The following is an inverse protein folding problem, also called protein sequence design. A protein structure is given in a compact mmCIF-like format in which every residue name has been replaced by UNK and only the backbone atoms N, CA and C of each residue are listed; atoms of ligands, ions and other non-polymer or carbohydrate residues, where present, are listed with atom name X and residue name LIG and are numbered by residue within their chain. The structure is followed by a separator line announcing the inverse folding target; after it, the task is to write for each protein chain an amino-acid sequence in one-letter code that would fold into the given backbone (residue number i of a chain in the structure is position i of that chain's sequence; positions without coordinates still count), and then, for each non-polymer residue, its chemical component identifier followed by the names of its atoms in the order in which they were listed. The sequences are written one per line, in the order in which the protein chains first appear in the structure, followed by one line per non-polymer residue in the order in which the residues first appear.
data_IF_466146578045
#
_entry.id   IF_466146578045
#
_cell.length_a   1.000
_cell.length_b   1.000
_cell.length_c   1.000
_cell.angle_alpha   90.00
_cell.angle_beta   90.00
_cell.angle_gamma   90.00
#
_symmetry.space_group_name_H-M   'P 1'
#
loop_
_entity.id
_entity.type
_entity.pdbx_description
1 polymer ?
#
# COMPACT_ATOMS: atom_id res chain seq x y z
N UNK A 1 -31.09 28.92 33.17
CA UNK A 1 -30.75 28.36 32.40
C UNK A 1 -29.31 27.61 32.87
N UNK A 2 -29.09 26.96 33.62
CA UNK A 2 -28.55 25.54 33.85
C UNK A 2 -28.59 24.51 33.78
N UNK A 3 -30.12 23.79 33.02
CA UNK A 3 -30.66 22.33 33.29
C UNK A 3 -30.25 22.39 31.47
N UNK A 4 -29.89 22.98 30.24
CA UNK A 4 -30.01 23.12 29.08
C UNK A 4 -28.64 22.58 28.80
N UNK A 5 -27.48 23.65 29.80
CA UNK A 5 -25.96 23.31 29.54
C UNK A 5 -25.11 21.79 29.68
N UNK A 6 -26.33 21.61 30.80
CA UNK A 6 -25.55 19.85 31.76
C UNK A 6 -26.19 18.91 30.79
N UNK A 7 -26.65 18.92 29.84
CA UNK A 7 -27.55 17.67 29.00
C UNK A 7 -26.71 18.14 27.48
N UNK A 8 -26.47 19.13 26.99
CA UNK A 8 -25.79 19.01 26.00
C UNK A 8 -24.06 18.63 26.12
N UNK A 9 -24.03 19.36 27.57
CA UNK A 9 -22.22 18.82 27.80
C UNK A 9 -22.17 17.17 28.14
N UNK A 10 -22.97 16.84 28.37
CA UNK A 10 -23.29 14.94 28.35
C UNK A 10 -23.31 14.38 26.85
N UNK A 11 -24.48 14.71 26.13
CA UNK A 11 -24.67 14.80 24.60
C UNK A 11 -23.33 14.92 24.14
N UNK A 12 -22.38 15.85 24.04
CA UNK A 12 -21.11 16.10 23.79
C UNK A 12 -20.32 14.96 24.25
N UNK A 13 -20.10 14.65 25.36
CA UNK A 13 -19.32 13.57 26.00
C UNK A 13 -20.01 12.02 25.05
N UNK A 14 -21.11 11.83 25.07
CA UNK A 14 -21.68 10.52 24.88
C UNK A 14 -21.26 10.43 23.20
N UNK A 15 -21.23 11.89 22.65
CA UNK A 15 -20.95 11.89 20.57
C UNK A 15 -19.64 11.74 20.42
N UNK A 16 -18.53 12.16 21.88
CA UNK A 16 -17.09 11.94 21.44
C UNK A 16 -16.86 10.24 21.79
N UNK A 17 -17.59 9.78 22.81
CA UNK A 17 -17.52 8.31 23.35
C UNK A 17 -17.45 7.77 21.87
N UNK A 18 -18.94 7.80 21.18
CA UNK A 18 -18.96 7.12 20.04
C UNK A 18 -18.19 7.34 18.57
N UNK A 19 -17.63 8.11 18.68
CA UNK A 19 -17.17 8.72 17.48
C UNK A 19 -15.66 7.80 17.90
N UNK A 20 -15.13 7.66 18.83
CA UNK A 20 -13.60 7.38 19.40
C UNK A 20 -14.11 5.90 19.19
N UNK A 21 -15.10 5.07 19.70
CA UNK A 21 -15.49 4.06 18.93
C UNK A 21 -15.56 3.77 17.66
N UNK A 22 -15.48 3.97 16.73
CA UNK A 22 -15.72 4.50 15.43
C UNK A 22 -16.99 3.87 15.23
N UNK A 23 -18.20 4.35 15.74
CA UNK A 23 -19.65 4.48 15.57
C UNK A 23 -19.94 5.64 15.24
N UNK A 24 -19.50 5.83 13.52
CA UNK A 24 -19.81 7.16 12.97
C UNK A 24 -21.23 7.89 12.96
N UNK A 25 -22.32 6.70 12.74
CA UNK A 25 -23.29 7.29 12.04
C UNK A 25 -24.09 7.54 13.78
N UNK A 26 -23.86 6.68 14.62
CA UNK A 26 -24.65 7.15 15.65
C UNK A 26 -24.04 8.73 16.76
N UNK A 27 -22.80 8.61 16.13
CA UNK A 27 -22.06 9.81 16.70
C UNK A 27 -22.60 10.92 16.31
N UNK A 28 -22.98 10.88 14.93
CA UNK A 28 -23.47 11.82 13.63
C UNK A 28 -24.39 12.22 14.21
N UNK A 29 -25.57 11.54 14.33
CA UNK A 29 -26.65 11.59 14.48
C UNK A 29 -26.78 12.03 16.41
N UNK A 30 -26.04 11.95 17.54
CA UNK A 30 -25.98 12.99 18.23
C UNK A 30 -25.85 14.47 18.12
N UNK A 31 -24.43 14.35 17.72
CA UNK A 31 -24.61 15.89 17.07
C UNK A 31 -25.37 16.67 16.21
N UNK A 32 -26.11 16.08 15.16
CA UNK A 32 -27.55 16.58 15.09
C UNK A 32 -28.28 16.77 15.63
N UNK A 33 -28.79 16.51 16.76
CA UNK A 33 -29.47 16.25 18.01
C UNK A 33 -29.29 17.63 18.49
N UNK A 34 -27.83 17.70 19.05
CA UNK A 34 -27.25 19.28 19.50
C UNK A 34 -27.68 20.50 18.66
N UNK A 35 -27.17 20.67 17.24
CA UNK A 35 -27.63 21.30 16.56
C UNK A 35 -29.02 21.69 16.29
N UNK A 36 -29.85 20.35 16.27
CA UNK A 36 -31.30 21.11 16.39
C UNK A 36 -32.31 22.02 17.53
N UNK A 37 -31.46 22.26 18.74
CA UNK A 37 -31.30 22.71 19.63
C UNK A 37 -30.70 24.54 20.20
N UNK A 38 -29.46 23.68 19.47
CA UNK A 38 -28.49 24.84 19.76
C UNK A 38 -27.59 24.77 18.39
N UNK A 39 -28.30 25.55 17.49
CA UNK A 39 -28.45 25.74 16.04
C UNK A 39 -26.47 26.22 15.41
N UNK A 40 -26.20 27.09 16.73
CA UNK A 40 -24.63 27.71 16.81
C UNK A 40 -23.38 26.92 17.57
N UNK A 41 -23.88 25.82 18.42
CA UNK A 41 -23.25 25.04 19.06
C UNK A 41 -21.96 24.80 18.40
N UNK A 42 -20.42 25.31 18.50
CA UNK A 42 -19.17 25.21 18.03
C UNK A 42 -18.84 24.03 17.79
N UNK A 43 -18.68 23.43 19.22
CA UNK A 43 -18.19 22.04 18.52
C UNK A 43 -18.90 20.83 18.49
N UNK A 44 -19.96 20.84 18.11
CA UNK A 44 -21.19 19.75 17.64
C UNK A 44 -20.92 20.34 15.81
N UNK A 45 -20.59 21.38 15.69
CA UNK A 45 -20.69 21.99 14.34
C UNK A 45 -18.95 21.52 13.59
N UNK A 46 -17.90 21.71 14.69
CA UNK A 46 -16.34 21.35 14.75
C UNK A 46 -16.26 19.75 14.00
N UNK A 47 -17.29 19.23 15.23
CA UNK A 47 -17.11 17.45 15.06
C UNK A 47 -18.07 17.14 13.82
N UNK A 48 -19.25 17.47 13.23
CA UNK A 48 -19.63 17.09 11.96
C UNK A 48 -18.40 17.67 10.76
N UNK A 49 -18.04 18.86 11.20
CA UNK A 49 -16.66 19.22 9.89
C UNK A 49 -15.75 18.14 9.81
N UNK A 50 -15.23 17.55 11.30
CA UNK A 50 -14.26 16.43 11.12
C UNK A 50 -14.32 15.23 10.78
N UNK A 51 -15.90 14.39 10.85
CA UNK A 51 -16.90 13.35 10.37
C UNK A 51 -16.88 14.07 8.64
N UNK A 52 -16.95 14.73 8.15
CA UNK A 52 -17.02 15.59 6.64
C UNK A 52 -15.55 14.94 6.53
N UNK A 53 -14.72 15.40 6.30
CA UNK A 53 -13.60 15.10 6.39
C UNK A 53 -12.98 13.47 6.41
N UNK A 54 -13.15 12.86 6.79
CA UNK A 54 -13.34 11.14 6.61
C UNK A 54 -14.48 10.47 5.57
N UNK A 55 -15.31 10.96 5.69
CA UNK A 55 -15.96 10.77 4.56
C UNK A 55 -15.83 11.08 3.08
N UNK A 56 -14.55 12.40 2.61
CA UNK A 56 -13.89 12.80 2.11
C UNK A 56 -15.12 14.24 1.15
N UNK A 57 -16.13 14.57 2.17
CA UNK A 57 -16.76 15.16 1.57
C UNK A 57 -15.74 16.91 1.99
N UNK A 58 -14.83 17.18 1.16
CA UNK A 58 -13.98 18.10 1.54
C UNK A 58 -14.53 19.41 1.35
N UNK A 59 -15.56 20.09 0.61
CA UNK A 59 -15.75 21.37 0.55
C UNK A 59 -17.41 21.40 2.05
N UNK A 60 -17.46 20.33 2.46
CA UNK A 60 -18.46 20.71 3.48
C UNK A 60 -17.89 20.25 4.20
N UNK A 61 -17.09 19.64 5.02
CA UNK A 61 -16.00 19.80 5.69
C UNK A 61 -15.04 21.45 6.33
N UNK A 62 -14.67 21.80 5.13
CA UNK A 62 -14.25 23.31 5.31
C UNK A 62 -15.37 23.96 5.31
N UNK A 63 -16.69 24.22 5.14
CA UNK A 63 -17.72 25.45 5.73
C UNK A 63 -18.20 24.97 7.00
N UNK A 64 -18.46 23.55 7.79
CA UNK A 64 -18.51 23.88 8.78
C UNK A 64 -17.18 23.97 9.88
N UNK A 65 -15.71 23.47 9.54
CA UNK A 65 -15.05 23.91 10.37
C UNK A 65 -14.92 25.72 10.18
N UNK A 66 -14.91 26.52 9.42
CA UNK A 66 -15.00 27.48 9.36
C UNK A 66 -15.96 28.37 9.95
N UNK A 67 -16.98 27.55 9.91
CA UNK A 67 -18.34 28.26 10.59
C UNK A 67 -17.69 28.14 12.25
N UNK A 68 -17.50 26.80 12.54
CA UNK A 68 -17.44 26.11 14.17
C UNK A 68 -16.29 27.49 14.57
N UNK A 69 -15.14 27.52 13.87
CA UNK A 69 -13.94 28.84 14.29
C UNK A 69 -14.68 30.06 14.17
N UNK A 70 -15.66 30.71 13.78
CA UNK A 70 -16.68 31.57 13.65
C UNK A 70 -17.56 32.00 14.75
N UNK A 71 -18.22 30.87 15.31
CA UNK A 71 -18.95 31.48 16.36
C UNK A 71 -18.75 31.43 17.46
N UNK A 72 -17.41 30.48 17.55
CA UNK A 72 -16.62 30.36 18.97
C UNK A 72 -15.68 31.46 19.08
N UNK A 73 -16.23 32.19 19.99
CA UNK A 73 -15.40 33.34 21.07
C UNK A 73 -13.69 33.68 21.53
N UNK A 74 -13.37 31.88 21.41
CA UNK A 74 -11.96 32.04 21.83
C UNK A 74 -11.86 30.60 21.00
N UNK A 75 -11.64 30.58 19.75
CA UNK A 75 -11.61 29.08 19.66
C UNK A 75 -10.51 28.12 19.66
N UNK A 76 -10.35 27.01 20.25
CA UNK A 76 -8.81 26.10 20.67
C UNK A 76 -8.15 25.97 19.92
N UNK A 77 -7.42 26.09 20.35
CA UNK A 77 -5.82 25.75 18.62
C UNK A 77 -6.43 24.18 17.90
N UNK A 78 -7.14 23.19 18.46
CA UNK A 78 -7.47 22.24 17.41
C UNK A 78 -8.69 22.24 16.52
N UNK A 79 -9.21 23.28 16.93
CA UNK A 79 -9.92 23.96 15.57
C UNK A 79 -9.34 24.47 14.22
N UNK A 80 -8.67 25.04 14.48
CA UNK A 80 -7.40 25.44 13.57
C UNK A 80 -6.73 24.38 12.81
N UNK A 81 -6.40 23.83 13.88
CA UNK A 81 -5.93 22.53 13.22
C UNK A 81 -6.58 21.93 12.13
N UNK A 82 -7.33 21.21 12.55
CA UNK A 82 -8.43 20.39 11.43
C UNK A 82 -9.03 21.27 10.71
N UNK A 83 -9.64 22.46 10.64
CA UNK A 83 -9.37 23.35 9.60
C UNK A 83 -8.37 23.55 8.56
N UNK A 84 -7.46 23.44 8.93
CA UNK A 84 -6.30 23.44 8.00
C UNK A 84 -5.89 21.96 7.21
N UNK A 85 -6.37 21.20 8.50
CA UNK A 85 -5.96 19.72 7.27
C UNK A 85 -7.08 19.71 6.34
N UNK A 86 -8.56 20.12 6.15
CA UNK A 86 -9.48 20.30 5.72
C UNK A 86 -9.14 21.34 4.44
N UNK A 87 -8.27 22.23 4.65
CA UNK A 87 -7.95 23.00 3.57
C UNK A 87 -7.18 22.13 2.52
N UNK A 88 -5.80 21.76 3.02
CA UNK A 88 -4.98 20.54 2.89
C UNK A 88 -5.90 19.10 1.83
N UNK A 89 -7.09 19.30 2.25
CA UNK A 89 -7.68 18.00 1.57
C UNK A 89 -8.24 18.47 0.53
N UNK A 90 -8.65 20.19 0.81
CA UNK A 90 -9.38 20.79 -0.52
C UNK A 90 -8.11 21.19 -1.49
N UNK A 91 -7.12 20.94 -1.48
CA UNK A 91 -5.97 21.47 -2.35
C UNK A 91 -5.58 22.82 -1.85
N UNK A 92 -5.80 23.44 -0.64
CA UNK A 92 -5.53 25.09 -0.12
C UNK A 92 -4.57 24.72 0.62
N UNK A 93 -3.76 24.48 -0.34
CA UNK A 93 -1.94 24.25 0.63
C UNK A 93 -1.61 25.62 1.39
N UNK A 94 -1.82 27.07 0.71
CA UNK A 94 -1.74 28.24 1.34
C UNK A 94 -2.50 28.61 2.54
N UNK A 95 -3.63 28.54 1.99
CA UNK A 95 -4.75 28.39 3.82
C UNK A 95 -3.93 27.16 4.87
N UNK A 96 -4.16 26.07 4.17
CA UNK A 96 -3.47 25.05 5.24
C UNK A 96 -2.25 25.65 5.93
N UNK A 97 -1.22 26.29 5.36
CA UNK A 97 0.04 26.78 5.83
C UNK A 97 -0.35 27.87 6.60
N UNK A 98 -1.44 28.74 6.37
CA UNK A 98 -1.48 29.86 7.51
C UNK A 98 -2.19 28.98 8.83
N UNK A 99 -3.00 28.60 8.93
CA UNK A 99 -3.53 28.14 10.06
C UNK A 99 -2.66 27.33 10.61
N UNK A 100 -2.00 26.57 10.04
CA UNK A 100 -0.83 25.29 10.68
C UNK A 100 0.36 26.50 11.60
N UNK A 101 0.65 27.48 11.05
CA UNK A 101 1.05 28.26 11.34
C UNK A 101 0.45 29.49 12.69
N UNK A 102 -0.87 29.62 12.49
CA UNK A 102 -1.75 29.93 13.77
C UNK A 102 -1.55 28.63 14.94
N UNK A 103 -1.84 27.40 14.68
CA UNK A 103 -1.22 26.35 15.93
C UNK A 103 0.03 26.05 16.31
N UNK A 104 1.13 26.76 15.41
CA UNK A 104 2.19 26.84 16.29
C UNK A 104 2.31 27.65 17.08
N UNK A 105 1.87 29.12 16.84
CA UNK A 105 2.03 30.27 17.48
C UNK A 105 1.16 29.95 18.88
N UNK A 106 -0.01 29.43 18.65
CA UNK A 106 -0.65 29.06 20.05
C UNK A 106 -0.41 27.93 20.88
N UNK A 107 0.29 26.92 19.95
CA UNK A 107 0.97 25.48 20.73
C UNK A 107 2.30 25.64 20.51
N UNK A 108 3.19 25.98 20.82
CA UNK A 108 4.51 25.62 19.54
C UNK A 108 4.97 24.22 20.21
N UNK A 109 4.86 23.88 21.31
CA UNK A 109 5.30 22.31 21.86
C UNK A 109 4.24 21.23 20.96
N UNK A 110 3.43 21.40 20.15
CA UNK A 110 2.70 20.62 19.85
C UNK A 110 3.08 20.04 18.04
N UNK A 111 3.81 18.59 18.91
CA UNK A 111 4.71 17.64 17.49
C UNK A 111 3.91 17.78 15.96
N UNK A 112 2.55 17.17 16.37
CA UNK A 112 1.82 16.66 15.13
C UNK A 112 1.54 18.56 14.59
N UNK A 113 1.26 19.40 14.94
CA UNK A 113 1.10 20.64 14.42
C UNK A 113 2.64 20.95 13.65
N UNK A 114 3.81 20.87 14.49
CA UNK A 114 5.10 20.65 13.57
C UNK A 114 5.07 19.89 12.54
N UNK A 115 4.92 18.97 12.09
CA UNK A 115 4.79 18.21 11.31
C UNK A 115 3.81 18.73 10.30
N UNK A 116 2.72 18.85 10.56
CA UNK A 116 1.88 18.73 9.26
C UNK A 116 2.03 20.30 8.68
N UNK A 117 2.82 20.84 9.43
CA UNK A 117 3.04 22.65 9.15
C UNK A 117 4.51 22.45 8.18
N UNK A 118 5.03 21.67 8.57
CA UNK A 118 6.78 21.17 7.92
C UNK A 118 6.23 20.60 6.51
N UNK A 119 5.33 20.07 6.01
CA UNK A 119 4.78 18.91 5.35
C UNK A 119 3.84 19.87 4.02
N UNK A 120 3.49 20.99 4.88
CA UNK A 120 2.55 22.03 4.02
C UNK A 120 3.38 23.22 3.53
N UNK A 121 4.60 23.04 4.08
CA UNK A 121 5.56 24.05 3.80
C UNK A 121 6.34 23.78 2.48
N UNK A 122 6.51 22.29 2.54
CA UNK A 122 7.33 21.60 1.59
C UNK A 122 6.50 21.34 -0.32
N UNK A 123 5.20 21.46 0.24
CA UNK A 123 4.36 20.99 -0.81
C UNK A 123 3.80 22.63 -1.70
N UNK A 124 4.45 23.47 -1.25
CA UNK A 124 4.42 25.14 -1.72
C UNK A 124 5.85 25.68 -2.08
N UNK A 125 6.76 24.28 -1.57
CA UNK A 125 7.89 24.50 -2.36
C UNK A 125 9.17 25.21 -1.21
N UNK A 126 8.37 25.58 0.17
CA UNK A 126 9.31 26.41 0.89
C UNK A 126 10.13 25.12 1.79
N UNK A 127 11.01 24.44 1.23
CA UNK A 127 12.14 23.38 1.91
C UNK A 127 12.51 24.27 2.90
N UNK A 128 13.40 24.90 2.87
CA UNK A 128 14.09 25.38 4.35
C UNK A 128 13.09 25.75 5.57
N UNK A 129 11.61 26.16 5.46
CA UNK A 129 10.93 26.21 6.65
C UNK A 129 10.84 24.86 6.68
N UNK A 130 10.05 24.17 5.61
CA UNK A 130 9.64 22.73 6.16
C UNK A 130 10.86 22.12 7.20
N UNK A 131 12.38 21.81 6.88
CA UNK A 131 13.61 22.23 7.88
C UNK A 131 13.42 22.15 8.71
N UNK A 132 13.34 23.50 9.34
CA UNK A 132 13.40 23.95 11.00
C UNK A 132 12.22 23.75 11.41
N UNK A 133 10.69 23.44 10.48
CA UNK A 133 9.52 22.60 11.57
C UNK A 133 9.67 21.35 11.95
N UNK A 134 10.48 20.54 10.87
CA UNK A 134 10.52 19.15 11.03
C UNK A 134 11.76 19.05 12.23
N UNK A 135 12.74 19.70 12.45
CA UNK A 135 13.65 19.55 13.59
C UNK A 135 13.03 20.14 14.45
N UNK A 136 11.96 21.13 14.92
CA UNK A 136 11.56 21.29 15.72
C UNK A 136 10.29 19.75 16.25
N UNK A 137 10.01 19.37 15.33
CA UNK A 137 9.38 18.36 15.61
C UNK A 137 9.53 17.22 16.11
N UNK A 138 10.79 17.19 15.47
CA UNK A 138 12.11 15.96 16.21
C UNK A 138 12.45 15.93 17.47
N UNK A 139 12.86 17.38 18.00
CA UNK A 139 13.29 17.91 19.14
C UNK A 139 11.69 18.02 20.22
N UNK A 140 10.43 17.98 19.94
CA UNK A 140 9.54 17.69 20.88
C UNK A 140 9.33 16.20 20.96
N UNK A 141 9.30 15.76 20.07
CA UNK A 141 8.66 14.05 20.31
C UNK A 141 10.13 13.19 19.50
N UNK A 142 10.61 13.19 20.17
CA UNK A 142 11.83 12.21 19.13
C UNK A 142 12.05 11.08 18.82
N UNK A 143 10.61 9.97 19.39
CA UNK A 143 10.29 9.08 18.96
C UNK A 143 9.62 9.12 17.76
N UNK A 144 8.90 9.92 17.22
CA UNK A 144 8.01 9.75 15.99
C UNK A 144 8.97 10.33 15.05
N UNK A 145 8.23 9.22 14.07
CA UNK A 145 9.63 8.68 13.12
C UNK A 145 9.52 9.49 11.84
N UNK A 146 8.32 10.30 11.49
CA UNK A 146 7.81 10.72 10.29
C UNK A 146 9.11 12.27 10.21
N UNK A 147 9.34 13.04 11.57
CA UNK A 147 10.04 14.13 11.57
C UNK A 147 11.84 13.29 10.60
N UNK A 148 12.62 12.69 11.47
CA UNK A 148 13.31 11.77 10.53
C UNK A 148 13.16 11.17 8.88
N UNK A 149 12.73 10.85 8.73
CA UNK A 149 12.01 10.02 7.38
C UNK A 149 12.02 11.64 6.25
N UNK A 150 11.36 12.36 6.65
CA UNK A 150 10.79 13.76 5.93
C UNK A 150 12.28 14.45 5.96
N UNK A 151 12.92 14.48 6.91
CA UNK A 151 14.67 15.40 6.69
C UNK A 151 15.12 14.33 5.86
N UNK A 152 15.29 13.54 6.41
CA UNK A 152 15.58 12.06 5.15
C UNK A 152 15.92 12.26 3.57
N UNK A 153 14.05 12.43 3.43
CA UNK A 153 13.80 13.02 2.32
C UNK A 153 14.13 14.09 1.61
N UNK A 154 14.59 15.28 2.59
CA UNK A 154 14.82 16.78 1.99
C UNK A 154 16.04 16.65 1.68
N UNK A 155 16.76 15.77 2.66
CA UNK A 155 18.48 15.59 2.26
C UNK A 155 18.70 15.11 1.22
N UNK A 156 18.31 13.84 0.52
CA UNK A 156 18.14 13.36 -0.64
C UNK A 156 18.08 14.11 -2.29
N UNK A 157 16.57 14.85 -1.75
CA UNK A 157 15.92 15.72 -3.01
C UNK A 157 16.95 16.75 -3.28
N UNK A 158 18.32 17.28 -2.04
CA UNK A 158 19.11 18.05 -2.05
C UNK A 158 20.29 17.43 -2.78
N UNK A 159 20.14 15.99 -2.59
CA UNK A 159 21.74 15.39 -3.30
C UNK A 159 22.20 14.84 -2.64
N UNK A 160 22.33 14.90 -0.93
CA UNK A 160 23.03 15.10 -0.18
C UNK A 160 22.63 13.38 0.84
N UNK A 161 22.95 12.47 -0.57
CA UNK A 161 22.90 10.94 -0.08
C UNK A 161 23.31 10.78 1.29
N UNK A 162 24.22 11.28 1.56
CA UNK A 162 25.35 10.00 2.86
C UNK A 162 23.99 10.63 4.01
N UNK A 163 23.54 12.17 4.21
CA UNK A 163 22.64 12.55 5.37
C UNK A 163 21.34 11.82 5.16
N UNK A 164 20.80 12.04 3.81
CA UNK A 164 19.68 11.28 3.86
C UNK A 164 19.31 10.19 4.61
N UNK A 165 20.73 8.94 4.20
CA UNK A 165 21.04 8.01 4.70
C UNK A 165 20.99 7.98 6.67
N UNK A 166 21.66 8.64 6.82
CA UNK A 166 22.00 8.74 8.28
C UNK A 166 20.79 9.32 8.96
N UNK A 167 19.44 9.75 8.49
CA UNK A 167 18.08 10.28 8.78
C UNK A 167 17.62 9.04 8.52
N UNK A 168 17.43 8.29 6.87
CA UNK A 168 16.99 6.72 7.31
C UNK A 168 16.93 5.95 8.55
N UNK A 169 18.24 5.77 8.93
CA UNK A 169 18.99 4.95 9.49
C UNK A 169 18.26 5.60 11.31
N UNK A 170 18.18 6.42 11.26
CA UNK A 170 17.90 7.21 12.45
C UNK A 170 16.30 6.97 12.99
N UNK A 171 15.41 7.14 11.52
CA UNK A 171 14.13 6.38 11.67
C UNK A 171 14.09 5.35 11.66
N UNK A 172 15.02 4.07 10.70
CA UNK A 172 14.76 3.01 11.64
C UNK A 172 14.45 2.25 12.83
N UNK A 173 15.70 3.08 13.59
CA UNK A 173 15.84 2.74 14.96
C UNK A 173 14.67 3.34 16.28
N UNK A 174 13.70 3.97 15.59
CA UNK A 174 12.09 4.53 16.39
C UNK A 174 10.50 3.70 16.19
N UNK A 175 10.32 4.06 17.01
CA UNK A 175 8.62 3.46 16.45
C UNK A 175 8.16 3.85 15.83
N UNK A 176 8.22 2.86 14.54
CA UNK A 176 6.64 3.39 13.42
C UNK A 176 6.34 2.37 13.36
N UNK A 177 5.03 2.14 13.51
CA UNK A 177 3.89 1.48 13.84
C UNK A 177 2.54 1.27 12.71
N UNK A 178 2.92 1.47 11.36
CA UNK A 178 2.43 1.33 10.39
C UNK A 178 3.28 1.15 9.27
N UNK A 179 2.61 0.38 8.33
CA UNK A 179 3.02 0.06 6.73
C UNK A 179 3.94 0.80 6.08
N UNK A 180 2.66 2.06 6.04
CA UNK A 180 3.50 3.63 5.34
C UNK A 180 4.51 4.11 5.80
N UNK A 181 4.69 3.78 7.16
CA UNK A 181 6.45 4.94 7.66
C UNK A 181 7.61 3.32 7.11
N UNK A 182 6.87 2.28 7.38
CA UNK A 182 7.92 0.98 6.70
C UNK A 182 8.37 1.25 5.26
N UNK A 183 7.67 1.34 4.68
CA UNK A 183 7.74 1.12 2.99
C UNK A 183 8.14 2.91 2.58
N UNK A 184 7.87 3.45 3.24
CA UNK A 184 8.92 4.97 2.91
C UNK A 184 9.79 4.69 3.14
N UNK A 185 10.12 4.35 4.52
CA UNK A 185 11.60 4.38 4.85
C UNK A 185 12.42 3.36 3.85
N UNK A 186 11.94 1.48 3.50
CA UNK A 186 12.26 0.94 2.55
C UNK A 186 12.94 1.61 0.78
N UNK A 187 11.89 2.37 1.00
CA UNK A 187 12.02 3.63 -0.53
C UNK A 187 13.15 3.81 -0.34
N UNK A 188 13.47 5.09 0.57
CA UNK A 188 14.61 5.94 1.15
C UNK A 188 15.75 5.19 0.50
N UNK A 189 15.99 3.87 1.33
CA UNK A 189 16.78 2.99 1.15
C UNK A 189 17.14 2.70 -0.12
N UNK A 190 16.28 2.13 -0.49
CA UNK A 190 16.17 1.02 -2.18
C UNK A 190 16.75 2.10 -2.90
N UNK A 191 17.00 3.66 -2.98
CA UNK A 191 17.28 4.77 -3.79
C UNK A 191 18.81 4.50 -4.10
N UNK A 192 19.29 3.56 -3.03
CA UNK A 192 21.15 4.38 -2.61
C UNK A 192 21.31 3.06 -2.49
N UNK A 193 20.39 2.14 -3.05
CA UNK A 193 21.13 0.80 -3.33
C UNK A 193 21.53 0.02 -1.87
N UNK A 194 21.27 0.32 -0.17
CA UNK A 194 21.15 0.12 0.58
C UNK A 194 20.18 -1.22 1.05
N UNK A 195 20.45 -2.35 0.34
CA UNK A 195 19.35 -3.16 -0.04
C UNK A 195 18.75 -3.95 1.02
N UNK A 196 20.05 -4.07 2.41
CA UNK A 196 19.63 -4.43 3.69
C UNK A 196 18.68 -4.32 4.51
N UNK A 197 19.00 -3.01 4.39
CA UNK A 197 18.16 -1.77 5.31
C UNK A 197 16.51 -1.80 4.67
N UNK A 198 16.82 -1.64 3.81
CA UNK A 198 15.59 -1.94 2.42
C UNK A 198 14.52 -2.80 3.40
N UNK A 199 15.25 -4.19 3.00
CA UNK A 199 14.80 -5.28 3.04
C UNK A 199 13.92 -5.18 4.40
N UNK A 200 14.99 -4.58 5.25
CA UNK A 200 14.36 -4.65 7.24
C UNK A 200 13.39 -3.82 7.13
N UNK A 201 13.28 -2.89 6.30
CA UNK A 201 11.82 -2.27 6.28
C UNK A 201 10.40 -2.76 6.12
N UNK A 202 11.17 -3.46 5.31
CA UNK A 202 9.61 -3.68 4.46
C UNK A 202 9.28 -5.52 5.45
N UNK A 203 9.91 -6.07 5.66
CA UNK A 203 10.15 -6.97 6.54
C UNK A 203 8.94 -6.83 7.85
N UNK A 204 9.47 -5.56 8.36
CA UNK A 204 8.21 -4.80 9.14
C UNK A 204 6.77 -4.28 8.91
N UNK A 205 6.87 -4.19 7.57
CA UNK A 205 5.78 -3.67 7.31
C UNK A 205 5.09 -4.54 6.92
N UNK A 206 6.04 -6.14 6.43
CA UNK A 206 4.51 -7.61 6.60
C UNK A 206 4.15 -7.47 7.97
N UNK A 207 5.01 -6.94 9.18
CA UNK A 207 4.23 -7.78 10.42
C UNK A 207 2.93 -7.24 10.82
N UNK A 208 2.45 -5.96 10.60
CA UNK A 208 1.61 -4.48 10.63
C UNK A 208 0.29 -5.69 9.49
N UNK A 209 0.61 -6.24 8.27
CA UNK A 209 -0.33 -6.93 7.41
C UNK A 209 -0.79 -8.38 7.35
N UNK A 210 -0.47 -8.33 8.70
CA UNK A 210 -1.40 -10.21 8.82
C UNK A 210 -2.32 -10.24 9.02
N UNK A 211 -3.53 -8.76 9.10
CA UNK A 211 -4.83 -8.60 9.40
C UNK A 211 -5.26 -7.53 8.05
N UNK A 212 -4.97 -7.45 6.77
CA UNK A 212 -5.80 -6.62 6.11
C UNK A 212 -6.35 -7.85 5.11
N UNK A 213 -7.31 -7.46 4.14
CA UNK A 213 -8.06 -8.09 3.75
C UNK A 213 -8.23 -7.63 2.47
N UNK A 214 -7.31 -6.78 1.98
CA UNK A 214 -6.46 -6.07 0.80
C UNK A 214 -5.80 -7.17 -0.21
N UNK A 215 -5.04 -8.05 0.59
CA UNK A 215 -4.30 -9.33 -0.41
C UNK A 215 -5.57 -10.56 -0.45
N UNK A 216 -6.59 -10.77 0.31
CA UNK A 216 -7.52 -11.38 -0.21
C UNK A 216 -8.53 -11.16 -1.51
N UNK A 217 -8.85 -10.11 -1.26
CA UNK A 217 -9.55 -9.32 -3.07
C UNK A 217 -8.91 -9.43 -4.08
N UNK A 218 -7.60 -8.88 -3.85
CA UNK A 218 -6.31 -9.23 -5.51
C UNK A 218 -6.63 -10.32 -5.46
N UNK A 219 -6.26 -11.60 -4.56
CA UNK A 219 -6.17 -13.17 -5.16
C UNK A 219 -7.45 -13.57 -5.59
N UNK A 220 -8.53 -13.15 -5.06
CA UNK A 220 -9.77 -13.40 -5.71
C UNK A 220 -10.10 -13.32 -6.92
N UNK A 221 -9.70 -11.59 -7.59
CA UNK A 221 -9.66 -11.19 -8.23
C UNK A 221 -8.56 -11.97 -9.72
N UNK A 222 -7.58 -12.31 -9.40
CA UNK A 222 -6.70 -13.15 -9.93
C UNK A 222 -7.26 -14.56 -10.47
N UNK A 223 -7.36 -15.15 -9.53
CA UNK A 223 -7.95 -16.82 -9.34
C UNK A 223 -8.89 -16.63 -10.02
N UNK A 224 -10.23 -15.41 -9.85
CA UNK A 224 -11.53 -15.89 -11.14
C UNK A 224 -11.24 -15.46 -12.46
N UNK A 225 -10.04 -14.91 -12.49
CA UNK A 225 -9.73 -14.82 -14.17
C UNK A 225 -8.74 -15.95 -14.41
N UNK A 226 -7.65 -16.23 -14.18
CA UNK A 226 -7.57 -17.91 -14.17
C UNK A 226 -8.22 -19.03 -14.36
N UNK A 227 -9.57 -18.74 -13.13
CA UNK A 227 -10.34 -19.86 -13.58
C UNK A 227 -11.12 -19.86 -14.76
N UNK A 228 -11.46 -18.29 -15.02
CA UNK A 228 -12.49 -18.41 -16.78
C UNK A 228 -11.19 -18.63 -17.82
N UNK A 229 -9.99 -18.36 -17.44
CA UNK A 229 -9.24 -18.83 -18.80
C UNK A 229 -8.87 -19.60 -19.03
N UNK A 230 -8.22 -20.36 -18.13
CA UNK A 230 -8.08 -21.61 -18.26
C UNK A 230 -9.48 -23.00 -18.13
N UNK A 231 -10.30 -22.76 -17.93
CA UNK A 231 -11.88 -23.11 -18.37
C UNK A 231 -11.73 -23.64 -20.26
N UNK A 232 -11.36 -22.88 -20.69
CA UNK A 232 -11.22 -23.46 -22.26
C UNK A 232 -10.18 -23.89 -22.72
N UNK A 233 -8.95 -24.16 -21.70
CA UNK A 233 -7.73 -25.38 -22.35
C UNK A 233 -7.93 -26.04 -22.21
N UNK A 234 -7.46 -27.30 -23.33
CA UNK A 234 -7.99 -28.61 -23.08
C UNK A 234 -6.47 -29.11 -23.23
N UNK A 235 -6.34 -30.49 -23.54
CA UNK A 235 -4.99 -31.16 -23.63
C UNK A 235 -4.54 -31.56 -22.58
N UNK A 236 -3.30 -32.45 -22.51
CA UNK A 236 -2.53 -32.59 -21.47
C UNK A 236 -1.98 -31.21 -20.23
N UNK A 237 -2.38 -31.08 -19.22
CA UNK A 237 -2.00 -30.30 -17.92
C UNK A 237 -0.86 -30.47 -17.06
N UNK A 238 0.41 -29.82 -17.12
CA UNK A 238 0.83 -29.75 -15.70
C UNK A 238 0.40 -28.98 -14.57
N UNK A 239 0.24 -29.25 -13.60
CA UNK A 239 0.00 -28.04 -12.71
C UNK A 239 1.57 -28.33 -11.75
N UNK A 240 2.35 -27.00 -11.69
CA UNK A 240 3.97 -26.70 -10.96
C UNK A 240 3.79 -25.82 -10.10
N UNK A 241 3.92 -26.50 -8.63
CA UNK A 241 4.34 -25.06 -7.61
C UNK A 241 2.70 -24.73 -7.18
N UNK A 242 1.50 -25.24 -7.71
CA UNK A 242 0.66 -25.06 -7.19
C UNK A 242 -0.32 -25.67 -5.92
N UNK A 243 -0.06 -24.44 -4.82
CA UNK A 243 -0.54 -25.20 -3.64
C UNK A 243 -2.13 -25.65 -3.36
N UNK A 244 -2.53 -26.38 -2.56
CA UNK A 244 -3.86 -26.17 -2.25
C UNK A 244 -4.63 -24.91 -2.01
N UNK A 245 -5.76 -24.79 -2.27
CA UNK A 245 -6.22 -23.19 -2.44
C UNK A 245 -7.39 -23.71 -0.85
N UNK A 246 -6.41 -23.71 0.49
CA UNK A 246 -6.81 -23.85 1.66
C UNK A 246 -7.71 -22.79 1.98
N UNK A 247 -7.96 -21.81 1.43
CA UNK A 247 -8.72 -20.81 1.96
C UNK A 247 -10.48 -21.03 1.26
N UNK A 248 -10.23 -21.92 0.18
CA UNK A 248 -11.48 -21.71 -0.54
C UNK A 248 -12.30 -21.18 -1.20
N UNK A 249 -11.37 -20.24 -1.36
CA UNK A 249 -11.56 -19.08 -2.16
C UNK A 249 -11.82 -19.13 -3.34
N UNK A 250 -10.69 -20.30 -4.06
CA UNK A 250 -10.83 -20.43 -5.59
C UNK A 250 -10.91 -22.28 -6.05
N UNK A 251 -10.94 -23.12 -4.79
CA UNK A 251 -11.57 -24.31 -5.58
C UNK A 251 -10.21 -25.06 -5.78
N UNK A 252 -9.89 -26.45 -6.00
CA UNK A 252 -8.81 -27.77 -6.35
C UNK A 252 -8.43 -26.61 -7.69
N UNK A 253 -6.91 -26.38 -8.05
CA UNK A 253 -6.67 -25.47 -9.34
C UNK A 253 -7.20 -26.12 -10.56
N UNK A 254 -7.40 -28.14 -10.10
CA UNK A 254 -7.71 -28.58 -11.06
C UNK A 254 -9.08 -28.19 -11.72
N UNK A 255 -9.92 -27.77 -11.05
CA UNK A 255 -11.19 -27.67 -11.63
C UNK A 255 -11.39 -26.40 -12.52
N UNK A 256 -9.86 -26.19 -12.58
CA UNK A 256 -10.10 -24.61 -13.54
C UNK A 256 -10.27 -25.22 -14.80
N UNK A 257 -9.33 -26.40 -15.14
CA UNK A 257 -9.32 -27.18 -16.51
C UNK A 257 -10.31 -28.36 -16.61
N UNK A 258 -11.38 -27.78 -16.74
CA UNK A 258 -12.13 -28.40 -17.16
C UNK A 258 -12.30 -29.75 -18.57
N UNK A 259 -11.80 -28.63 -19.27
CA UNK A 259 -11.63 -29.63 -20.81
C UNK A 259 -10.40 -30.04 -21.03
N UNK A 260 -9.63 -30.12 -19.95
CA UNK A 260 -8.45 -30.90 -20.09
C UNK A 260 -8.29 -32.80 -20.03
N UNK A 261 -7.77 -33.42 -21.49
CA UNK A 261 -7.41 -34.56 -21.59
C UNK A 261 -7.19 -35.68 -20.10
N UNK A 262 -5.65 -34.73 -19.42
CA UNK A 262 -5.48 -35.19 -18.83
C UNK A 262 -4.88 -34.00 -17.49
N UNK A 263 -4.88 -34.18 -15.97
CA UNK A 263 -4.23 -33.43 -15.66
C UNK A 263 -3.27 -33.89 -14.58
N UNK A 264 -2.18 -33.01 -14.46
CA UNK A 264 -1.11 -33.95 -13.42
C UNK A 264 -0.45 -32.46 -12.69
N UNK A 265 -0.26 -33.08 -11.25
CA UNK A 265 0.02 -32.33 -10.17
C UNK A 265 1.13 -32.85 -9.83
N UNK A 266 2.09 -31.68 -10.03
CA UNK A 266 3.29 -31.68 -8.87
C UNK A 266 3.42 -31.04 -7.64
N UNK A 267 2.56 -32.10 -6.46
CA UNK A 267 2.02 -31.57 -5.32
C UNK A 267 3.99 -31.39 -4.91
N UNK A 268 4.24 -30.30 -4.11
CA UNK A 268 5.72 -29.58 -3.38
C UNK A 268 4.99 -29.92 -1.73
N UNK A 269 5.18 -31.22 -1.53
CA UNK A 269 5.00 -31.83 -0.30
C UNK A 269 6.31 -31.42 0.54
N UNK A 270 6.41 -30.20 1.00
CA UNK A 270 6.51 -29.94 2.47
C UNK A 270 6.40 -28.42 2.93
N UNK A 271 5.75 -28.52 3.98
CA UNK A 271 5.00 -27.33 4.83
C UNK A 271 6.06 -26.87 5.87
N UNK A 272 7.01 -26.59 5.23
CA UNK A 272 7.93 -25.89 6.55
C UNK A 272 9.00 -24.67 5.85
N UNK A 273 8.57 -23.53 6.02
CA UNK A 273 9.19 -22.46 5.63
C UNK A 273 10.63 -22.35 6.01
N UNK A 274 11.48 -22.01 5.32
CA UNK A 274 11.20 -21.53 3.64
C UNK A 274 11.76 -22.26 2.68
N UNK A 275 11.40 -23.55 2.00
CA UNK A 275 12.04 -24.05 1.01
C UNK A 275 10.96 -24.75 0.34
N UNK A 276 9.99 -23.48 -0.17
CA UNK A 276 9.15 -24.11 -0.95
C UNK A 276 9.30 -24.41 -2.63
N UNK A 277 10.11 -23.65 -2.77
CA UNK A 277 10.28 -24.02 -4.45
C UNK A 277 12.42 -24.38 -4.92
N UNK A 278 12.61 -25.90 -4.42
CA UNK A 278 13.89 -26.06 -5.09
C UNK A 278 13.23 -27.54 -6.22
N UNK A 279 12.56 -27.53 -6.55
CA UNK A 279 12.16 -28.89 -7.38
C UNK A 279 11.53 -27.91 -8.80
N UNK A 280 11.22 -27.02 -9.11
CA UNK A 280 10.34 -26.29 -10.13
C UNK A 280 11.99 -26.53 -11.63
N UNK A 281 13.14 -25.74 -10.59
CA UNK A 281 14.63 -26.12 -10.69
C UNK A 281 14.57 -27.08 -12.14
N UNK A 282 14.55 -28.30 -11.13
CA UNK A 282 14.63 -29.73 -11.94
C UNK A 282 13.84 -30.68 -12.14
N UNK A 283 12.68 -30.56 -13.02
CA UNK A 283 11.90 -31.00 -13.06
C UNK A 283 12.14 -32.56 -14.06
N UNK A 284 13.46 -32.76 -14.21
CA UNK A 284 14.05 -33.81 -15.00
C UNK A 284 13.77 -34.77 -14.52
N UNK A 285 13.84 -34.91 -12.52
CA UNK A 285 13.79 -36.24 -12.01
C UNK A 285 12.48 -36.62 -11.59
N UNK A 286 11.67 -35.77 -12.52
CA UNK A 286 10.14 -36.19 -12.09
C UNK A 286 9.19 -36.26 -13.45
N UNK A 287 9.66 -35.32 -14.30
CA UNK A 287 9.06 -35.50 -15.89
C UNK A 287 10.37 -35.18 -16.83
N UNK A 288 10.31 -36.67 -17.73
CA UNK A 288 11.15 -37.53 -19.08
C UNK A 288 11.03 -36.32 -19.75
N UNK A 289 9.33 -36.02 -20.47
CA UNK A 289 9.47 -36.17 -21.94
C UNK A 289 8.40 -34.29 -21.84
N UNK A 290 8.91 -34.26 -23.25
CA UNK A 290 7.59 -32.66 -23.92
C UNK A 290 6.12 -33.39 -24.34
N UNK A 291 5.84 -33.27 -23.10
CA UNK A 291 4.38 -33.64 -23.98
C UNK A 291 2.99 -32.69 -23.07
N UNK A 292 3.58 -31.66 -22.41
CA UNK A 292 2.09 -31.04 -21.80
C UNK A 292 1.63 -30.20 -23.18
N UNK A 293 0.21 -29.62 -23.41
CA UNK A 293 -0.15 -28.84 -24.17
C UNK A 293 -0.32 -27.45 -23.52
N UNK A 294 -0.17 -27.52 -21.82
CA UNK A 294 -0.32 -26.67 -20.98
C UNK A 294 0.35 -27.09 -19.81
N UNK A 295 1.36 -26.19 -18.96
CA UNK A 295 1.61 -25.66 -17.98
C UNK A 295 0.86 -24.87 -17.15
N UNK A 296 1.12 -25.04 -15.82
CA UNK A 296 0.31 -23.84 -15.13
C UNK A 296 0.94 -23.77 -14.01
N UNK A 297 1.86 -22.52 -13.59
CA UNK A 297 2.44 -22.20 -12.48
C UNK A 297 2.13 -20.77 -11.87
N UNK A 298 1.34 -20.59 -10.82
CA UNK A 298 0.90 -19.40 -10.13
C UNK A 298 1.42 -19.34 -9.04
N UNK A 299 1.91 -18.06 -8.43
CA UNK A 299 2.47 -18.24 -6.58
C UNK A 299 3.92 -18.76 -6.79
N UNK A 300 4.27 -19.26 -7.80
CA UNK A 300 5.48 -20.20 -7.35
C UNK A 300 6.63 -20.05 -7.89
N UNK A 301 6.55 -19.07 -8.75
CA UNK A 301 7.74 -18.67 -9.76
C UNK A 301 8.41 -17.45 -8.94
N UNK A 302 7.64 -16.76 -8.00
CA UNK A 302 7.93 -15.40 -7.10
C UNK A 302 9.25 -16.43 -5.58
N UNK A 303 8.85 -17.45 -5.41
CA UNK A 303 9.66 -18.05 -4.44
C UNK A 303 10.85 -18.92 -4.90
N UNK A 304 11.16 -18.78 -6.21
CA UNK A 304 12.59 -19.17 -7.10
C UNK A 304 13.58 -18.90 -6.35
N UNK A 305 14.42 -19.21 -6.15
CA UNK A 305 16.17 -18.99 -6.40
C UNK A 305 16.33 -18.40 -8.00
N UNK A 306 16.57 -19.15 -8.72
CA UNK A 306 16.60 -18.83 -10.14
C UNK A 306 15.58 -19.11 -11.02
N UNK A 307 14.97 -17.98 -11.07
CA UNK A 307 13.69 -17.90 -11.72
C UNK A 307 13.85 -18.53 -13.40
N UNK A 308 15.18 -17.48 -14.36
CA UNK A 308 15.81 -18.47 -15.75
C UNK A 308 15.81 -19.97 -15.47
N UNK A 309 16.37 -20.58 -14.84
CA UNK A 309 16.26 -21.91 -14.86
C UNK A 309 14.92 -22.74 -14.42
N UNK A 310 14.13 -22.45 -13.34
CA UNK A 310 12.88 -22.87 -13.66
C UNK A 310 11.91 -22.65 -14.85
N UNK A 311 12.03 -21.55 -15.23
CA UNK A 311 11.63 -21.33 -17.02
C UNK A 311 12.12 -22.19 -17.90
N UNK A 312 13.54 -22.08 -17.88
CA UNK A 312 14.13 -23.32 -18.89
C UNK A 312 13.37 -24.98 -18.71
N UNK A 313 13.15 -25.39 -17.42
CA UNK A 313 12.69 -26.50 -17.36
C UNK A 313 11.25 -26.29 -17.42
N UNK A 314 10.32 -25.78 -17.54
CA UNK A 314 9.02 -25.11 -18.15
C UNK A 314 8.63 -25.36 -19.19
N UNK A 315 9.87 -24.22 -20.35
CA UNK A 315 10.18 -24.54 -21.83
C UNK A 315 10.19 -25.74 -21.92
N UNK A 316 11.23 -26.75 -21.45
CA UNK A 316 11.53 -28.01 -21.64
C UNK A 316 10.38 -28.85 -22.08
N UNK A 317 9.67 -28.88 -20.78
CA UNK A 317 8.02 -30.14 -20.38
C UNK A 317 6.91 -29.67 -21.40
N UNK A 318 6.96 -28.57 -21.64
CA UNK A 318 5.75 -27.84 -23.06
C UNK A 318 6.01 -28.68 -24.08
N UNK A 319 4.86 -29.05 -24.81
CA UNK A 319 5.15 -29.49 -26.01
C UNK A 319 5.45 -28.14 -27.11
N UNK A 320 5.23 -28.65 -28.65
CA UNK A 320 5.83 -27.16 -29.27
C UNK A 320 4.69 -26.91 -29.55
N UNK A 321 4.48 -25.37 -29.22
CA UNK A 321 3.46 -24.64 -29.79
C UNK A 321 2.40 -24.57 -27.99
N UNK A 322 3.00 -25.33 -26.95
CA UNK A 322 2.50 -25.70 -25.75
C UNK A 322 1.98 -24.33 -24.80
N UNK A 323 1.15 -23.97 -24.49
CA UNK A 323 0.58 -22.86 -23.32
C UNK A 323 1.85 -22.58 -22.06
N UNK A 324 2.21 -21.62 -21.61
CA UNK A 324 2.70 -21.33 -20.19
C UNK A 324 1.36 -20.31 -19.56
N UNK A 325 0.68 -21.07 -18.80
CA UNK A 325 -0.20 -20.09 -17.76
C UNK A 325 0.62 -20.02 -16.72
N UNK A 326 0.80 -18.28 -16.28
CA UNK A 326 1.79 -18.10 -14.84
C UNK A 326 0.84 -16.89 -14.26
N UNK A 327 1.09 -16.88 -13.02
CA UNK A 327 0.41 -15.52 -12.42
C UNK A 327 1.90 -15.50 -11.47
N UNK A 328 2.29 -13.89 -11.13
CA UNK A 328 2.84 -13.43 -10.51
C UNK A 328 2.50 -12.33 -9.60
N UNK A 329 2.26 -12.58 -8.24
CA UNK A 329 1.93 -11.19 -7.36
C UNK A 329 3.12 -10.17 -7.27
N UNK A 330 2.92 -8.75 -7.31
CA UNK A 330 3.59 -8.15 -6.34
C UNK A 330 2.93 -8.44 -4.89
N UNK A 331 3.40 -9.67 -4.45
CA UNK A 331 3.49 -9.59 -2.92
C UNK A 331 4.34 -9.21 -1.94
N UNK A 332 4.00 -8.23 -1.28
CA UNK A 332 5.35 -7.73 -0.28
C UNK A 332 6.21 -8.86 0.25
N UNK A 333 5.84 -10.38 0.27
CA UNK A 333 5.91 -11.65 0.80
C UNK A 333 7.35 -12.02 -0.18
N UNK A 334 8.22 -11.03 1.11
CA UNK A 334 9.80 -12.15 0.96
C UNK A 334 10.77 -13.06 -0.43
N UNK A 335 11.45 -11.85 -0.58
CA UNK A 335 12.89 -12.56 -1.50
C UNK A 335 14.42 -12.19 -0.85
N UNK A 336 15.04 -12.93 -0.74
CA UNK A 336 16.26 -13.18 0.00
C UNK A 336 17.19 -12.47 -0.89
N UNK A 337 16.60 -11.78 -1.99
CA UNK A 337 17.81 -11.54 -3.02
C UNK A 337 17.25 -9.83 -3.62
N UNK A 338 18.21 -8.89 -3.10
CA UNK A 338 17.47 -7.51 -3.01
C UNK A 338 17.45 -6.85 -4.43
N UNK A 339 18.06 -7.25 -5.46
CA UNK A 339 18.05 -7.08 -7.04
C UNK A 339 16.60 -7.71 -7.71
N UNK A 340 15.67 -8.05 -7.66
CA UNK A 340 15.09 -9.07 -8.35
C UNK A 340 13.40 -8.21 -8.69
N UNK A 341 13.26 -7.43 -8.07
CA UNK A 341 11.67 -6.81 -8.40
C UNK A 341 11.37 -5.93 -9.66
N UNK A 342 12.56 -5.95 -10.35
CA UNK A 342 12.29 -5.24 -12.01
C UNK A 342 11.65 -6.26 -12.67
N UNK A 343 11.98 -7.85 -12.28
CA UNK A 343 11.34 -8.74 -13.38
C UNK A 343 9.65 -9.20 -13.10
N UNK A 344 8.99 -8.59 -12.12
CA UNK A 344 7.51 -8.24 -11.46
C UNK A 344 7.06 -7.38 -11.90
N UNK A 345 7.64 -6.51 -12.97
CA UNK A 345 6.67 -5.39 -13.52
C UNK A 345 6.49 -6.02 -14.64
N UNK A 346 6.14 -5.39 -15.85
CA UNK A 346 5.16 -5.92 -17.56
C UNK A 346 6.27 -5.99 -17.86
N UNK A 347 7.11 -4.94 -18.39
CA UNK A 347 8.45 -4.61 -18.92
C UNK A 347 9.30 -6.04 -18.45
N UNK A 348 9.86 -6.06 -17.04
CA UNK A 348 10.15 -6.86 -16.89
C UNK A 348 9.73 -8.57 -16.95
N UNK A 349 8.77 -8.57 -17.50
CA UNK A 349 7.89 -10.14 -17.51
C UNK A 349 8.12 -10.16 -18.78
N UNK A 350 8.40 -9.13 -19.50
CA UNK A 350 8.24 -8.97 -21.20
C UNK A 350 9.90 -9.71 -21.27
N UNK A 351 11.08 -8.71 -20.72
CA UNK A 351 12.31 -9.36 -20.65
C UNK A 351 12.69 -10.72 -20.49
N UNK A 352 12.02 -11.13 -19.30
CA UNK A 352 12.31 -12.45 -18.34
C UNK A 352 12.14 -13.59 -19.73
N UNK A 353 10.52 -13.78 -20.40
CA UNK A 353 10.29 -14.61 -21.02
C UNK A 353 10.80 -14.07 -22.46
N UNK A 354 11.33 -13.19 -23.16
CA UNK A 354 12.08 -13.19 -23.75
C UNK A 354 12.60 -14.03 -24.67
N UNK A 355 12.56 -14.31 -26.00
CA UNK A 355 13.13 -15.43 -26.39
C UNK A 355 12.94 -16.97 -26.41
N UNK A 356 12.26 -17.08 -25.17
CA UNK A 356 11.63 -18.72 -24.89
C UNK A 356 10.43 -18.31 -25.32
N UNK A 357 9.38 -17.56 -25.08
CA UNK A 357 7.72 -17.38 -24.91
C UNK A 357 7.34 -16.13 -25.50
N UNK A 358 6.49 -16.25 -26.27
CA UNK A 358 5.66 -15.11 -26.45
C UNK A 358 4.39 -14.87 -25.78
N UNK A 359 4.65 -14.01 -24.94
CA UNK A 359 3.31 -13.50 -24.22
C UNK A 359 1.62 -13.14 -24.84
N UNK A 360 1.09 -13.84 -25.13
CA UNK A 360 -0.33 -14.17 -25.82
C UNK A 360 -1.42 -13.20 -24.91
N UNK A 361 -1.67 -13.34 -23.88
CA UNK A 361 -2.60 -12.44 -22.86
C UNK A 361 -1.93 -12.10 -21.76
N UNK A 362 -2.09 -11.02 -20.82
CA UNK A 362 -1.55 -10.84 -19.77
C UNK A 362 -2.93 -9.35 -19.18
N UNK A 363 -3.08 -9.78 -17.69
CA UNK A 363 -4.19 -8.79 -17.43
C UNK A 363 -3.20 -8.74 -15.50
N UNK A 364 -3.57 -7.39 -15.66
CA UNK A 364 -2.55 -6.61 -14.51
C UNK A 364 -3.77 -6.63 -13.39
N UNK A 365 -3.31 -7.03 -11.82
CA UNK A 365 -4.90 -7.42 -10.53
C UNK A 365 -4.05 -6.61 -9.79
N UNK A 366 -4.98 -5.46 -9.64
CA UNK A 366 -4.99 -4.41 -8.48
C UNK A 366 -6.12 -3.43 -8.63
N UNK A 367 -6.18 -2.49 -7.24
CA UNK A 367 -7.04 -1.51 -7.11
C UNK A 367 -7.02 -0.25 -7.99
N UNK A 368 -7.44 0.23 -9.10
CA UNK A 368 -6.87 1.43 -10.02
C UNK A 368 -7.05 2.61 -8.99
N UNK A 369 -7.20 2.64 -7.77
CA UNK A 369 -7.29 4.01 -7.33
C UNK A 369 -6.56 4.06 -6.21
N UNK A 370 -5.55 5.45 -6.06
CA UNK A 370 -5.25 6.14 -5.21
C UNK A 370 -3.51 5.27 -4.39
N UNK A 371 -2.79 5.76 -5.85
CA UNK A 371 -1.50 5.56 -5.05
C UNK A 371 -0.81 6.61 -6.53
N UNK A 372 -0.42 7.91 -5.60
CA UNK A 372 -0.04 9.40 -6.01
C UNK A 372 1.51 8.95 -6.35
N UNK A 373 1.89 8.65 -7.55
CA UNK A 373 3.65 8.35 -7.96
C UNK A 373 4.07 10.02 -8.15
N UNK A 374 4.85 10.51 -7.40
CA UNK A 374 5.53 11.56 -7.08
C UNK A 374 6.30 12.21 -9.18
N UNK A 375 5.88 13.35 -9.56
CA UNK A 375 6.52 13.49 -10.69
C UNK A 375 7.76 13.01 -11.27
N UNK A 376 8.91 13.20 -10.26
CA UNK A 376 10.13 13.51 -9.94
C UNK A 376 10.86 11.63 -10.47
N UNK A 377 9.92 10.62 -10.64
CA UNK A 377 10.70 9.37 -11.19
C UNK A 377 10.53 9.82 -12.75
N UNK A 378 12.24 10.17 -12.77
CA UNK A 378 12.77 9.93 -14.34
C UNK A 378 13.93 9.40 -14.32
N UNK A 379 14.35 8.21 -15.03
CA UNK A 379 15.75 7.43 -15.22
C UNK A 379 16.26 6.42 -14.06
N UNK A 380 15.93 5.25 -14.19
CA UNK A 380 16.11 4.73 -15.22
C UNK A 380 15.33 3.41 -15.85
N UNK A 381 14.54 4.03 -16.59
CA UNK A 381 14.03 2.64 -17.55
C UNK A 381 12.26 2.48 -17.97
N UNK A 382 11.79 3.56 -18.19
CA UNK A 382 10.52 3.61 -18.11
C UNK A 382 9.25 3.50 -17.23
N UNK A 383 8.80 4.05 -16.33
CA UNK A 383 7.34 3.49 -16.17
C UNK A 383 6.28 4.92 -16.23
N UNK A 384 5.41 4.71 -17.17
CA UNK A 384 4.11 4.42 -16.65
C UNK A 384 3.25 3.57 -17.30
N UNK A 385 2.18 3.02 -16.75
CA UNK A 385 0.86 3.00 -16.49
C UNK A 385 -0.06 2.16 -15.45
N UNK A 386 -0.57 2.82 -13.99
CA UNK A 386 -0.80 2.17 -13.45
C UNK A 386 -0.22 0.52 -12.54
N UNK A 387 0.92 0.87 -11.76
CA UNK A 387 1.43 -0.67 -11.25
C UNK A 387 0.49 -1.02 -10.73
N UNK A 388 -0.27 -2.25 -11.06
CA UNK A 388 -1.12 -3.39 -10.72
C UNK A 388 -0.35 -3.66 -9.09
N UNK A 389 -1.09 -4.39 -8.34
CA UNK A 389 -0.56 -5.28 -7.32
C UNK A 389 0.20 -6.89 -7.99
N UNK A 390 -0.01 -7.32 -9.59
CA UNK A 390 0.37 -8.41 -9.77
C UNK A 390 0.27 -8.30 -11.38
N UNK A 391 0.62 -9.67 -11.52
CA UNK A 391 0.17 -10.20 -13.49
C UNK A 391 -0.38 -11.69 -13.67
N UNK A 392 -1.31 -11.91 -14.02
CA UNK A 392 -1.48 -12.80 -14.34
C UNK A 392 -1.76 -13.04 -16.00
N UNK A 393 -1.41 -14.19 -16.80
CA UNK A 393 -1.31 -14.51 -18.33
C UNK A 393 -0.62 -15.24 -18.72
N UNK A 394 -0.99 -15.60 -20.32
CA UNK A 394 -0.83 -17.02 -20.63
C UNK A 394 0.66 -16.76 -22.09
N UNK A 395 1.30 -16.97 -21.86
CA UNK A 395 2.29 -17.23 -23.02
C UNK A 395 2.67 -18.72 -23.73
N UNK A 396 3.30 -18.89 -24.99
CA UNK A 396 3.14 -19.63 -26.11
C UNK A 396 4.54 -19.65 -25.94
N UNK A 397 5.12 -21.11 -25.89
CA UNK A 397 6.42 -21.59 -26.25
C UNK A 397 6.69 -20.88 -28.16
N UNK A 398 7.78 -20.66 -28.07
CA UNK A 398 8.99 -20.58 -29.39
C UNK A 398 9.55 -21.14 -29.70
#
# INVERSE_FOLDING_TARGET
MNVISSDTDKALGQAFELFNNSQFDEAEGVYKGILAHDSDNPDAIHMLGVMSCQKGENDLAVERLMRAVAVHTAPPPYYFFNLAIALDLQGDDAGAVDLFKKVVELQPAWAKAQIRLGQSLQKIGDQSGAIAHYLKAQAIDPENVIPWYSLGNLCDEQGSVQQALDYYRAALVRRFDSVDACMLLGNGFNRHGCNAEALSCYRHALTFNQNSTLPSILRKESNEWLRLTCRELGGKVLSVGSGKDLDKEGGLYREYFSQASSYQRLDMERWHFPDIVGDIQDLSACITDAAYDVVFSVWALEHVPDVPAALAEIYRVLANDGLFVFGVPLNLAYHSFPHDYHRFTRKGIDDLFANKFHISLVKAIGPMEDFCLDPRLKIYGELPDTVPCGYVGIAYKI
#
